data_IF_935732176444
#
_entry.id   IF_935732176444
#
_cell.length_a   1.000
_cell.length_b   1.000
_cell.length_c   1.000
_cell.angle_alpha   90.00
_cell.angle_beta   90.00
_cell.angle_gamma   90.00
#
_symmetry.space_group_name_H-M   'P 1'
#
loop_
_entity.id
_entity.type
_entity.pdbx_description
1 polymer ?
#
# COMPACT_ATOMS: atom_id res chain seq x y z
N UNK A 1 23.29 -37.45 -32.26
CA UNK A 1 23.57 -37.24 -30.49
C UNK A 1 23.96 -35.86 -30.04
N UNK A 2 22.16 -34.75 -29.89
CA UNK A 2 22.18 -33.42 -29.63
C UNK A 2 21.72 -34.03 -28.17
N UNK A 3 22.56 -33.16 -27.19
CA UNK A 3 22.19 -32.85 -26.01
C UNK A 3 21.26 -31.35 -25.87
N UNK A 4 19.79 -31.59 -25.57
CA UNK A 4 19.28 -30.67 -25.96
C UNK A 4 19.13 -30.29 -24.17
N UNK A 5 19.69 -29.35 -23.30
CA UNK A 5 19.85 -28.96 -21.99
C UNK A 5 18.21 -27.93 -22.16
N UNK A 6 17.90 -28.92 -20.89
CA UNK A 6 16.83 -28.22 -20.30
C UNK A 6 16.59 -27.08 -19.63
N UNK A 7 16.36 -25.92 -20.79
CA UNK A 7 16.42 -24.74 -20.62
C UNK A 7 15.76 -24.54 -19.19
N UNK A 8 16.26 -23.90 -18.43
CA UNK A 8 15.67 -23.69 -16.45
C UNK A 8 14.48 -22.78 -17.19
N UNK A 9 13.13 -22.59 -16.77
CA UNK A 9 12.39 -20.93 -17.12
C UNK A 9 12.71 -21.23 -15.40
N UNK A 10 13.27 -20.13 -15.39
CA UNK A 10 13.16 -19.49 -13.67
C UNK A 10 12.08 -18.68 -14.27
N UNK A 11 10.83 -19.43 -12.86
CA UNK A 11 9.73 -19.01 -12.69
C UNK A 11 10.11 -17.57 -12.10
N UNK A 12 9.89 -16.85 -12.85
CA UNK A 12 10.58 -14.88 -12.42
C UNK A 12 8.67 -14.96 -11.42
N UNK A 13 9.26 -15.07 -10.38
CA UNK A 13 8.07 -14.34 -9.18
C UNK A 13 7.72 -13.03 -9.65
N UNK A 14 6.79 -12.28 -9.15
CA UNK A 14 6.30 -10.92 -9.78
C UNK A 14 7.82 -9.99 -9.34
N UNK A 15 8.06 -9.18 -10.17
CA UNK A 15 9.05 -8.25 -10.28
C UNK A 15 8.79 -7.38 -9.06
N UNK A 16 10.20 -7.29 -8.42
CA UNK A 16 9.78 -5.89 -7.37
C UNK A 16 9.55 -4.93 -7.75
N UNK A 17 9.51 -3.96 -8.42
CA UNK A 17 8.32 -2.81 -9.28
C UNK A 17 7.50 -3.05 -9.28
N UNK A 18 6.41 -4.55 -9.80
CA UNK A 18 5.06 -5.01 -9.69
C UNK A 18 4.89 -4.60 -7.81
N UNK A 19 5.48 -5.28 -7.43
CA UNK A 19 4.93 -5.08 -6.02
C UNK A 19 5.11 -3.38 -5.35
N UNK A 20 6.42 -2.44 -5.78
CA UNK A 20 6.11 -1.11 -5.44
C UNK A 20 4.96 -0.29 -6.16
N UNK A 21 4.67 -1.04 -7.69
CA UNK A 21 3.52 -0.24 -7.93
C UNK A 21 2.04 -0.80 -7.68
N UNK A 22 2.14 -1.81 -6.36
CA UNK A 22 0.42 -2.23 -6.11
C UNK A 22 1.06 -1.51 -4.15
N UNK A 23 1.90 -1.60 -3.87
CA UNK A 23 2.40 -0.46 -2.73
C UNK A 23 1.92 0.79 -2.97
N UNK A 24 2.37 1.58 -4.23
CA UNK A 24 1.85 3.05 -4.30
C UNK A 24 0.58 3.07 -4.83
N UNK A 25 -0.53 2.64 -5.45
CA UNK A 25 -1.65 2.21 -5.90
C UNK A 25 -2.52 2.15 -4.14
N UNK A 26 -1.89 1.24 -3.35
CA UNK A 26 -2.77 1.08 -2.15
C UNK A 26 -2.52 2.51 -1.37
N UNK A 27 -1.58 3.10 -1.24
CA UNK A 27 -1.45 4.29 -0.64
C UNK A 27 -1.80 5.01 -1.38
N UNK A 28 -1.84 5.60 -2.57
CA UNK A 28 -2.62 6.63 -2.99
C UNK A 28 -4.40 6.17 -2.61
N UNK A 29 -4.92 5.03 -2.92
CA UNK A 29 -6.30 5.17 -2.70
C UNK A 29 -6.74 5.16 -1.34
N UNK A 30 -5.64 4.87 -0.33
CA UNK A 30 -6.10 5.31 0.94
C UNK A 30 -6.13 6.86 1.41
N UNK A 31 -4.95 7.26 0.70
CA UNK A 31 -5.02 8.43 0.57
C UNK A 31 -5.94 9.26 -0.29
N UNK A 32 -6.34 8.90 -0.90
CA UNK A 32 -7.79 9.44 -1.53
C UNK A 32 -8.86 9.60 -1.13
N UNK A 33 -9.06 8.58 -0.36
CA UNK A 33 -10.27 8.45 0.78
C UNK A 33 -10.00 9.34 1.71
N UNK A 34 -9.34 9.42 2.06
CA UNK A 34 -8.77 10.20 3.74
C UNK A 34 -8.65 12.00 3.25
N UNK A 35 -8.53 12.40 1.45
CA UNK A 35 -8.49 13.59 1.68
C UNK A 35 -9.89 13.70 0.32
N UNK A 36 -10.66 12.85 0.55
CA UNK A 36 -11.68 12.90 -0.25
C UNK A 36 -11.65 14.10 -0.81
N UNK A 37 -12.23 15.37 0.06
CA UNK A 37 -13.14 16.49 -0.14
C UNK A 37 -11.70 17.81 -0.43
N UNK A 38 -10.62 17.18 -0.60
CA UNK A 38 -9.31 18.14 -0.93
C UNK A 38 -8.38 17.96 -2.34
N UNK A 39 -7.58 17.21 -2.23
CA UNK A 39 -6.52 16.92 -3.28
C UNK A 39 -7.23 15.66 -3.40
N UNK A 40 -7.80 14.78 -2.93
CA UNK A 40 -8.19 12.69 -2.82
C UNK A 40 -8.77 12.60 -4.09
N UNK A 41 -9.82 13.52 -4.83
CA UNK A 41 -10.27 13.42 -6.23
C UNK A 41 -9.46 13.65 -7.22
N UNK A 42 -8.36 14.15 -6.92
CA UNK A 42 -7.58 14.38 -7.92
C UNK A 42 -6.27 12.99 -7.94
N UNK A 43 -6.20 12.52 -6.65
CA UNK A 43 -5.35 11.24 -6.78
C UNK A 43 -5.81 9.90 -6.73
N UNK A 44 -7.58 9.79 -6.76
CA UNK A 44 -8.05 8.78 -7.62
C UNK A 44 -8.37 8.36 -8.61
N UNK A 45 -8.33 9.39 -9.52
CA UNK A 45 -8.17 8.34 -11.14
C UNK A 45 -6.38 8.05 -11.77
N UNK A 46 -5.46 9.13 -10.57
CA UNK A 46 -3.96 8.78 -10.55
C UNK A 46 -3.99 7.18 -10.20
N UNK A 47 -4.44 6.82 -8.90
CA UNK A 47 -4.29 5.34 -8.23
C UNK A 47 -4.59 4.61 -9.30
N UNK A 48 -6.43 4.68 -9.67
CA UNK A 48 -6.76 3.95 -11.45
C UNK A 48 -6.15 3.34 -12.15
N UNK A 49 -5.83 4.64 -12.37
CA UNK A 49 -4.86 4.71 -13.98
C UNK A 49 -3.49 3.35 -13.88
N UNK A 50 -2.76 4.16 -12.65
CA UNK A 50 -1.70 3.33 -12.01
C UNK A 50 -1.96 1.50 -11.80
N UNK A 51 -3.16 1.43 -11.13
CA UNK A 51 -3.78 -0.13 -10.95
C UNK A 51 -4.10 -0.84 -12.34
N UNK A 52 -4.75 -0.30 -13.25
CA UNK A 52 -4.79 -0.49 -14.95
C UNK A 52 -3.71 -0.68 -15.39
N UNK A 53 -2.87 -0.10 -15.55
CA UNK A 53 -1.56 -0.19 -15.89
C UNK A 53 -0.72 -1.52 -15.15
N UNK A 54 -0.59 -1.70 -14.42
CA UNK A 54 -0.05 -2.90 -13.47
C UNK A 54 -1.01 -3.97 -13.93
N UNK A 55 -2.61 -4.06 -14.02
CA UNK A 55 -3.03 -5.24 -14.42
C UNK A 55 -3.12 -5.23 -15.97
N UNK A 56 -2.81 -4.63 -16.85
CA UNK A 56 -2.59 -4.88 -18.53
C UNK A 56 -0.87 -5.25 -18.38
N UNK A 57 -0.20 -4.62 -17.52
CA UNK A 57 1.13 -5.18 -17.71
C UNK A 57 0.91 -6.95 -16.55
N UNK A 58 0.57 -7.31 -16.21
CA UNK A 58 0.42 -8.77 -15.82
C UNK A 58 -0.58 -9.35 -16.71
N UNK A 59 -1.21 -8.95 -17.23
CA UNK A 59 -1.82 -9.46 -18.76
C UNK A 59 -0.83 -9.64 -20.08
N UNK A 60 -0.46 -9.10 -20.53
CA UNK A 60 0.88 -9.08 -21.57
C UNK A 60 1.87 -9.78 -21.25
N UNK A 61 2.61 -9.87 -20.07
CA UNK A 61 3.52 -10.58 -19.79
C UNK A 61 3.15 -12.32 -19.59
N UNK A 62 1.43 -12.66 -19.72
CA UNK A 62 1.02 -13.89 -19.52
C UNK A 62 1.54 -14.75 -18.20
N UNK A 63 1.75 -14.35 -17.07
CA UNK A 63 2.03 -14.73 -15.85
C UNK A 63 0.64 -15.34 -15.72
N UNK A 64 1.15 -16.85 -15.33
CA UNK A 64 -0.33 -17.86 -14.82
C UNK A 64 -0.54 -16.97 -13.52
N UNK A 65 -1.89 -16.91 -13.36
CA UNK A 65 -2.58 -16.16 -11.96
C UNK A 65 -2.97 -17.30 -11.36
N UNK A 66 -1.92 -17.52 -10.57
CA UNK A 66 -1.56 -18.25 -9.07
C UNK A 66 -2.41 -17.58 -8.08
N UNK A 67 -3.26 -18.06 -7.11
CA UNK A 67 -4.22 -18.06 -6.30
C UNK A 67 -3.27 -17.23 -5.06
N UNK A 68 -2.02 -17.69 -4.79
CA UNK A 68 -1.32 -17.10 -3.98
C UNK A 68 -0.79 -15.47 -4.20
N UNK A 69 -0.46 -15.35 -5.84
CA UNK A 69 0.03 -14.25 -6.46
C UNK A 69 -0.82 -13.19 -5.86
N UNK A 70 -2.49 -13.19 -5.99
CA UNK A 70 -3.64 -12.49 -5.89
C UNK A 70 -3.81 -12.40 -4.76
N UNK A 71 -3.34 -13.61 -3.53
CA UNK A 71 -3.16 -13.33 -2.08
C UNK A 71 -2.18 -12.17 -1.41
N UNK A 72 -1.10 -12.53 -2.47
CA UNK A 72 0.14 -11.40 -2.13
C UNK A 72 -0.31 -9.79 -2.74
N UNK A 73 -0.71 -9.86 -3.92
CA UNK A 73 -0.75 -8.36 -3.95
C UNK A 73 -2.18 -8.03 -3.27
N UNK A 74 -2.89 -8.65 -2.69
CA UNK A 74 -3.84 -8.06 -1.66
C UNK A 74 -3.54 -7.57 -0.33
N UNK A 75 -2.46 -8.71 -0.07
CA UNK A 75 -1.66 -8.35 1.37
C UNK A 75 -0.61 -7.25 1.39
N UNK A 76 -0.26 -6.54 0.36
CA UNK A 76 0.22 -5.61 -0.23
C UNK A 76 -0.54 -4.19 -0.19
N UNK A 77 -1.47 -4.68 -1.40
CA UNK A 77 -2.63 -3.23 -0.96
C UNK A 77 -3.38 -3.24 0.00
N UNK A 78 -3.52 -3.91 1.23
CA UNK A 78 -3.95 -3.48 2.43
C UNK A 78 -2.98 -3.42 3.46
N UNK A 79 -1.53 -3.78 3.09
CA UNK A 79 -0.92 -3.79 4.20
C UNK A 79 -0.02 -1.70 3.58
N UNK A 80 -0.37 -1.54 2.55
CA UNK A 80 0.43 -0.25 1.82
C UNK A 80 -0.68 1.00 2.61
N UNK A 81 -2.36 0.54 2.27
CA UNK A 81 -3.35 1.10 2.74
C UNK A 81 -3.31 2.09 4.13
N UNK A 82 -2.40 1.41 5.02
CA UNK A 82 -1.93 1.60 6.46
C UNK A 82 -1.37 3.41 6.78
N UNK A 83 -0.47 3.20 5.14
CA UNK A 83 0.47 3.97 5.36
C UNK A 83 -0.33 5.53 6.27
N UNK A 84 -0.73 5.47 5.31
CA UNK A 84 -2.04 7.39 4.91
C UNK A 84 -2.31 7.74 6.43
N UNK A 85 -2.79 6.32 7.12
CA UNK A 85 -3.55 6.22 8.45
C UNK A 85 -2.21 7.05 9.58
N UNK A 86 -0.75 6.30 8.94
CA UNK A 86 0.26 5.83 10.35
C UNK A 86 0.51 7.56 10.31
N UNK A 87 0.62 8.08 9.02
CA UNK A 87 1.01 9.70 8.78
C UNK A 87 0.28 10.38 9.39
N UNK A 88 -0.91 10.36 9.27
CA UNK A 88 -2.10 11.29 10.40
C UNK A 88 -2.20 10.74 11.49
N UNK A 89 -1.74 9.75 12.36
CA UNK A 89 -1.37 9.33 13.87
C UNK A 89 -0.13 10.24 14.52
N UNK A 90 0.80 9.61 13.53
CA UNK A 90 2.19 10.65 13.46
C UNK A 90 1.51 11.90 14.29
N UNK A 91 1.00 12.78 12.81
CA UNK A 91 0.58 14.02 12.85
C UNK A 91 -0.04 14.78 14.14
N UNK A 92 -1.10 13.70 15.09
CA UNK A 92 -2.25 13.83 15.84
C UNK A 92 -0.95 13.66 17.14
N UNK A 93 0.01 12.46 16.98
CA UNK A 93 0.36 12.28 18.95
C UNK A 93 0.87 12.47 19.31
N UNK A 94 0.60 14.16 19.34
CA UNK A 94 0.54 15.28 20.76
C UNK A 94 -0.77 14.84 21.74
N UNK A 95 -1.80 14.20 21.20
CA UNK A 95 -3.21 14.14 21.77
C UNK A 95 -4.19 15.15 21.22
N UNK A 96 -5.37 14.47 22.34
CA UNK A 96 -6.66 15.93 21.20
C UNK A 96 -6.57 17.41 21.91
N UNK A 97 -7.06 18.12 21.87
CA UNK A 97 -6.42 19.54 21.56
C UNK A 97 -5.94 20.69 21.20
N UNK A 98 -5.98 21.55 21.54
CA UNK A 98 -5.17 23.02 21.30
C UNK A 98 -3.60 23.18 21.38
N UNK A 99 -2.55 22.81 19.95
CA UNK A 99 -1.44 22.95 20.19
C UNK A 99 -0.56 24.35 19.75
N UNK A 100 -0.29 25.04 20.46
CA UNK A 100 0.52 26.04 19.90
C UNK A 100 2.00 25.83 19.75
N UNK A 101 2.29 26.12 18.31
CA UNK A 101 3.96 26.31 18.10
C UNK A 101 4.46 27.48 17.59
N UNK A 102 5.26 27.67 18.31
CA UNK A 102 6.37 28.70 17.79
C UNK A 102 7.60 28.16 17.11
N UNK A 103 7.84 29.44 15.73
CA UNK A 103 9.38 29.26 14.72
C UNK A 103 9.77 30.50 15.55
N UNK A 104 11.03 30.76 14.62
CA UNK A 104 11.57 32.04 14.17
C UNK A 104 10.81 32.76 12.99
N UNK A 105 10.18 32.33 12.27
CA UNK A 105 9.80 33.17 11.48
C UNK A 105 8.08 33.04 11.40
N UNK A 106 7.01 32.41 12.25
CA UNK A 106 5.95 31.48 12.52
C UNK A 106 5.42 31.11 13.80
N UNK A 107 4.15 31.23 13.82
CA UNK A 107 3.26 30.95 14.87
C UNK A 107 1.84 30.24 14.68
N UNK A 108 1.41 29.53 15.56
CA UNK A 108 0.26 29.37 14.96
C UNK A 108 -0.60 28.41 16.00
N UNK A 109 -1.50 28.04 15.95
CA UNK A 109 -2.15 26.75 16.84
C UNK A 109 -2.66 25.23 16.18
N UNK A 110 -3.10 24.77 15.68
CA UNK A 110 -3.13 23.31 15.83
C UNK A 110 -4.23 22.88 16.81
N UNK A 111 -5.79 22.63 15.85
CA UNK A 111 -6.13 21.12 17.09
C UNK A 111 -6.09 20.32 16.51
N UNK A 112 -5.37 19.21 17.41
CA UNK A 112 -4.88 17.60 17.40
C UNK A 112 -6.45 16.95 17.28
N UNK A 113 -6.69 15.68 16.88
CA UNK A 113 -7.68 15.14 16.94
C UNK A 113 -7.12 13.88 17.70
N UNK A 114 -7.90 12.91 18.46
CA UNK A 114 -7.29 12.14 18.99
C UNK A 114 -6.76 10.84 18.08
N UNK A 115 -5.13 10.48 18.52
CA UNK A 115 -4.12 9.53 17.65
C UNK A 115 -5.00 8.51 16.87
N UNK A 116 -5.69 7.82 18.27
CA UNK A 116 -5.86 6.22 18.12
C UNK A 116 -7.19 6.27 16.70
N UNK A 117 -7.74 6.76 16.38
CA UNK A 117 -8.88 6.78 15.69
C UNK A 117 -8.31 6.58 14.51
N UNK A 118 -7.31 7.29 13.82
CA UNK A 118 -6.22 6.60 13.04
C UNK A 118 -5.56 5.56 13.21
N UNK A 119 -5.21 5.42 14.57
CA UNK A 119 -4.02 4.15 15.05
C UNK A 119 -4.44 3.15 14.67
N UNK A 120 -6.16 2.61 14.93
CA UNK A 120 -6.64 1.55 15.20
C UNK A 120 -6.51 1.12 14.01
N UNK A 121 -7.39 1.53 12.78
CA UNK A 121 -7.35 1.44 11.29
C UNK A 121 -5.86 0.78 10.73
N UNK A 122 -5.32 1.83 11.21
CA UNK A 122 -3.61 1.35 10.50
C UNK A 122 -2.96 0.39 10.92
N UNK A 123 -3.41 -0.33 12.52
CA UNK A 123 -2.80 -1.40 12.66
C UNK A 123 -3.28 -2.64 12.18
N UNK A 124 -4.91 -2.54 12.13
CA UNK A 124 -5.29 -3.32 11.49
C UNK A 124 -5.40 -3.63 10.39
N UNK A 125 -5.25 -2.57 9.26
CA UNK A 125 -4.49 -3.07 8.17
C UNK A 125 -3.47 -3.70 7.74
N UNK A 126 -2.17 -3.40 8.60
CA UNK A 126 -1.02 -3.51 8.38
C UNK A 126 -0.86 -4.78 8.97
N UNK A 127 -1.92 -5.34 10.27
CA UNK A 127 -1.50 -6.60 10.29
C UNK A 127 -2.41 -7.68 9.39
N UNK A 128 -3.29 -7.25 9.34
CA UNK A 128 -4.13 -7.87 7.90
C UNK A 128 -3.68 -8.02 6.69
N UNK A 129 -2.63 -6.58 6.12
CA UNK A 129 -1.91 -6.91 5.08
C UNK A 129 -0.31 -8.20 4.82
N UNK A 130 -0.04 -7.59 6.19
CA UNK A 130 1.31 -8.91 6.63
C UNK A 130 0.46 -10.04 6.56
N UNK A 131 -0.22 -10.60 7.60
CA UNK A 131 -1.05 -12.02 7.83
C UNK A 131 -1.29 -12.51 6.08
N UNK A 132 -1.74 -11.96 5.02
CA UNK A 132 -2.03 -12.26 3.86
C UNK A 132 -0.30 -12.32 2.98
N UNK A 133 0.22 -11.62 3.62
CA UNK A 133 1.25 -11.78 2.86
C UNK A 133 2.01 -13.01 3.25
N UNK A 134 2.31 -13.07 4.27
CA UNK A 134 2.92 -14.31 5.24
C UNK A 134 2.23 -15.67 4.77
N UNK A 135 0.81 -15.51 4.68
CA UNK A 135 0.13 -16.97 4.30
C UNK A 135 0.29 -17.19 2.83
N UNK A 136 1.03 -16.44 1.99
CA UNK A 136 0.67 -16.52 0.04
C UNK A 136 2.48 -17.04 0.27
N UNK A 137 3.45 -16.38 0.83
CA UNK A 137 4.69 -17.15 0.94
C UNK A 137 4.73 -18.40 1.70
N UNK A 138 3.88 -18.88 2.73
CA UNK A 138 3.98 -20.23 3.19
C UNK A 138 4.26 -20.89 1.94
N UNK A 139 5.55 -22.19 2.40
CA UNK A 139 5.79 -22.99 1.23
C UNK A 139 4.60 -24.57 2.32
N UNK A 140 4.11 -24.96 1.22
CA UNK A 140 2.90 -25.94 1.00
C UNK A 140 3.27 -27.04 1.21
N UNK A 141 3.56 -27.65 2.73
CA UNK A 141 4.22 -29.00 2.39
C UNK A 141 3.76 -29.88 2.00
#
# INVERSE_FOLDING_TARGET
MADTAPSTLTSRGPGTGQIIGWFVVGALLALSFLAMFTIGMFLLPIALLLAVVLVWDMARRGSPVDPRHILLILGVLIASASTPFLWVTWMNRGGPGERCWQTATAQGCEELLNPWIFATPALVLLGLGLALIWIARRPTR
#
